data_IF_924601720521
#
_entry.id   IF_924601720521
#
_cell.length_a   1.000
_cell.length_b   1.000
_cell.length_c   1.000
_cell.angle_alpha   90.00
_cell.angle_beta   90.00
_cell.angle_gamma   90.00
#
_symmetry.space_group_name_H-M   'P 1'
#
loop_
_entity.id
_entity.type
_entity.pdbx_description
1 polymer ?
#
# COMPACT_ATOMS: atom_id res chain seq x y z
N UNK A 1 38.24 32.99 18.87
CA UNK A 1 37.78 31.22 18.34
C UNK A 1 36.76 30.79 19.52
N UNK A 2 35.54 30.48 19.45
CA UNK A 2 34.80 29.41 20.46
C UNK A 2 33.19 28.97 20.06
N UNK A 3 33.57 28.04 18.81
CA UNK A 3 31.71 27.40 18.22
C UNK A 3 31.31 27.11 19.65
N UNK A 4 29.88 27.24 19.69
CA UNK A 4 29.00 26.37 20.26
C UNK A 4 27.86 26.65 19.25
N UNK A 5 27.43 25.64 18.32
CA UNK A 5 25.95 25.18 17.93
C UNK A 5 25.61 24.92 18.43
N UNK A 6 24.15 25.07 19.73
CA UNK A 6 23.55 24.50 20.20
C UNK A 6 21.89 24.41 19.58
N UNK A 7 21.99 23.27 18.57
CA UNK A 7 20.81 23.25 18.00
C UNK A 7 19.74 22.55 18.44
N UNK A 8 19.12 23.33 19.88
CA UNK A 8 17.71 23.05 20.42
C UNK A 8 16.86 22.41 19.49
N UNK A 9 16.44 21.31 18.98
CA UNK A 9 15.46 20.86 18.45
C UNK A 9 13.96 21.07 19.34
N UNK A 10 13.10 21.79 19.42
CA UNK A 10 12.14 22.21 19.75
C UNK A 10 11.40 20.92 20.58
N UNK A 11 11.16 20.51 21.83
CA UNK A 11 10.44 19.58 22.08
C UNK A 11 8.75 19.45 21.95
N UNK A 12 8.56 18.69 21.04
CA UNK A 12 6.81 19.05 20.65
C UNK A 12 6.19 18.64 21.78
N UNK A 13 4.96 19.07 21.88
CA UNK A 13 3.95 18.90 22.60
C UNK A 13 3.21 17.49 21.77
N UNK A 14 2.38 16.53 23.05
CA UNK A 14 2.30 15.58 22.41
C UNK A 14 1.10 15.60 21.43
N UNK A 15 0.36 16.92 21.32
CA UNK A 15 -0.73 16.94 20.40
C UNK A 15 0.58 17.34 19.17
N UNK A 16 1.19 17.83 18.84
CA UNK A 16 1.70 18.12 17.92
C UNK A 16 2.83 16.62 17.23
N UNK A 17 3.43 15.40 18.28
CA UNK A 17 3.51 14.21 17.78
C UNK A 17 2.32 13.92 17.58
N UNK A 18 0.97 13.88 17.73
CA UNK A 18 0.34 12.84 17.03
C UNK A 18 -0.39 13.69 15.51
N UNK A 19 -0.79 15.15 15.45
CA UNK A 19 -0.55 15.68 14.22
C UNK A 19 0.82 14.96 13.41
N UNK A 20 2.12 15.33 13.71
CA UNK A 20 3.23 14.60 12.78
C UNK A 20 3.15 13.23 12.48
N UNK A 21 2.57 11.88 13.38
CA UNK A 21 2.24 11.32 13.20
C UNK A 21 0.73 10.73 11.93
N UNK A 22 -0.04 11.48 11.94
CA UNK A 22 -0.77 11.51 11.27
C UNK A 22 -0.97 11.75 9.67
N UNK A 23 -0.09 13.47 9.50
CA UNK A 23 0.79 13.94 8.24
C UNK A 23 1.63 12.76 7.92
N UNK A 24 2.17 11.91 8.98
CA UNK A 24 3.09 11.22 7.92
C UNK A 24 2.40 10.12 7.55
N UNK A 25 1.19 9.15 7.81
CA UNK A 25 0.40 8.23 7.50
C UNK A 25 -0.27 9.19 6.74
N UNK A 26 -0.73 9.75 6.36
CA UNK A 26 -1.20 10.80 4.97
C UNK A 26 -0.50 10.58 3.92
N UNK A 27 0.69 11.19 4.04
CA UNK A 27 2.02 11.06 3.30
C UNK A 27 2.24 9.66 2.51
N UNK A 28 2.27 8.37 3.26
CA UNK A 28 3.11 7.70 3.23
C UNK A 28 1.82 6.65 2.61
N UNK A 29 0.39 6.66 3.18
CA UNK A 29 -0.66 6.08 2.57
C UNK A 29 -1.00 6.68 1.25
N UNK A 30 -0.98 7.79 1.27
CA UNK A 30 -1.35 8.50 -0.48
C UNK A 30 -0.22 7.98 -1.31
N UNK A 31 0.98 8.06 -0.96
CA UNK A 31 1.53 7.64 -1.92
C UNK A 31 2.15 5.57 -2.55
N UNK A 32 1.44 5.28 -0.98
CA UNK A 32 1.08 3.40 -1.41
C UNK A 32 -0.21 3.42 -2.42
N UNK A 33 -1.14 3.98 -1.89
CA UNK A 33 -2.24 3.66 -2.96
C UNK A 33 -2.29 4.17 -3.87
N UNK A 34 -1.55 5.42 -4.56
CA UNK A 34 -1.41 5.98 -5.63
C UNK A 34 -0.53 4.41 -6.85
N UNK A 35 0.63 4.43 -5.90
CA UNK A 35 1.01 3.03 -6.77
C UNK A 35 0.08 1.82 -6.82
N UNK A 36 -0.28 1.19 -6.02
CA UNK A 36 -1.34 -0.11 -5.85
C UNK A 36 -2.97 0.33 -6.92
N UNK A 37 -3.19 1.38 -6.63
CA UNK A 37 -3.80 1.39 -7.84
C UNK A 37 -3.69 1.83 -9.71
N UNK A 38 -2.32 2.59 -9.48
CA UNK A 38 -2.01 2.44 -10.86
C UNK A 38 -1.78 0.46 -11.28
N UNK A 39 -0.91 0.06 -10.23
CA UNK A 39 -0.58 -1.32 -10.69
C UNK A 39 -2.18 -1.88 -11.08
N UNK A 40 -2.90 -1.79 -10.45
CA UNK A 40 -4.73 -2.83 -10.38
C UNK A 40 -4.50 -2.04 -11.84
N UNK A 41 -4.93 -0.82 -12.36
CA UNK A 41 -5.23 -0.35 -13.56
C UNK A 41 -4.23 -1.26 -14.36
N UNK A 42 -3.19 -1.60 -14.45
CA UNK A 42 -2.16 -2.15 -15.38
C UNK A 42 -2.61 -3.48 -15.92
N UNK A 43 -3.10 -4.06 -14.33
CA UNK A 43 -4.39 -5.21 -14.51
C UNK A 43 -5.30 -5.68 -15.18
N UNK A 44 -5.56 -4.56 -14.91
CA UNK A 44 -7.26 -4.26 -15.56
C UNK A 44 -6.90 -4.44 -17.47
N UNK A 45 -5.93 -3.36 -17.58
CA UNK A 45 -5.48 -3.25 -19.22
C UNK A 45 -4.95 -4.28 -19.66
N UNK A 46 -4.54 -5.66 -19.10
CA UNK A 46 -4.31 -7.15 -20.01
C UNK A 46 -5.49 -7.77 -20.14
N UNK A 47 -7.01 -7.04 -19.89
CA UNK A 47 -8.03 -7.79 -20.65
C UNK A 47 -7.92 -7.14 -22.07
N UNK A 48 -7.41 -6.06 -22.72
CA UNK A 48 -7.56 -5.83 -23.78
C UNK A 48 -7.24 -6.38 -24.59
N UNK A 49 -7.78 -6.42 -26.10
CA UNK A 49 -7.77 -8.31 -27.16
C UNK A 49 -6.06 -8.02 -27.12
N UNK A 50 -5.00 -7.07 -27.24
CA UNK A 50 -3.89 -7.26 -27.24
C UNK A 50 -3.24 -8.69 -26.96
N UNK A 51 -3.90 -9.08 -25.83
CA UNK A 51 -3.73 -10.57 -25.09
C UNK A 51 -4.80 -11.25 -25.32
N UNK A 52 -4.43 -12.97 -25.53
CA UNK A 52 -5.36 -13.30 -25.56
C UNK A 52 -5.47 -14.33 -24.11
N UNK A 53 -6.10 -14.82 -23.41
CA UNK A 53 -6.84 -14.74 -22.11
C UNK A 53 -7.93 -15.48 -22.03
N UNK A 54 -7.70 -16.90 -21.29
CA UNK A 54 -8.82 -17.84 -20.80
C UNK A 54 -9.47 -17.08 -19.45
N UNK A 55 -10.95 -17.17 -19.49
CA UNK A 55 -11.83 -17.00 -18.48
C UNK A 55 -11.35 -16.91 -17.44
N UNK A 56 -10.59 -18.43 -17.23
CA UNK A 56 -10.04 -19.31 -15.85
C UNK A 56 -8.86 -17.87 -15.50
N UNK A 57 -7.84 -17.66 -16.41
CA UNK A 57 -6.49 -16.57 -15.95
C UNK A 57 -7.36 -15.33 -15.78
N UNK A 58 -7.93 -14.89 -16.14
CA UNK A 58 -9.02 -13.29 -16.38
C UNK A 58 -9.54 -13.99 -14.13
N UNK A 59 -10.10 -15.22 -14.05
CA UNK A 59 -10.61 -14.92 -12.63
C UNK A 59 -9.76 -15.23 -11.94
N UNK A 60 -8.62 -16.04 -11.51
CA UNK A 60 -7.14 -16.04 -10.95
C UNK A 60 -7.10 -15.27 -10.96
N UNK A 61 -6.66 -13.95 -12.05
CA UNK A 61 -6.25 -12.53 -11.58
C UNK A 61 -7.38 -11.68 -10.64
N UNK A 62 -8.68 -11.78 -10.72
CA UNK A 62 -9.42 -10.75 -9.89
C UNK A 62 -9.69 -11.59 -8.21
N UNK A 63 -9.08 -12.85 -8.42
CA UNK A 63 -9.53 -13.65 -7.48
C UNK A 63 -7.78 -13.04 -6.53
N UNK A 64 -6.84 -13.22 -7.05
CA UNK A 64 -6.01 -12.53 -6.11
C UNK A 64 -6.08 -11.04 -5.96
N UNK A 65 -6.23 -10.44 -6.96
CA UNK A 65 -7.16 -9.09 -6.27
C UNK A 65 -8.11 -8.93 -4.65
N UNK A 66 -8.43 -9.65 -5.14
CA UNK A 66 -9.78 -9.79 -3.90
C UNK A 66 -8.97 -10.12 -2.61
N UNK A 67 -8.41 -11.50 -2.73
CA UNK A 67 -7.44 -11.65 -1.71
C UNK A 67 -6.59 -11.04 -0.83
N UNK A 68 -6.50 -9.81 -2.10
CA UNK A 68 -5.28 -8.86 -1.82
C UNK A 68 -5.76 -7.66 -0.79
N UNK A 69 -7.02 -7.57 -0.81
CA UNK A 69 -7.68 -6.82 -0.73
C UNK A 69 -8.54 -7.34 0.77
N UNK A 70 -9.02 -8.51 1.16
CA UNK A 70 -9.18 -9.37 2.54
C UNK A 70 -8.07 -8.91 3.06
N UNK A 71 -6.94 -9.33 3.05
CA UNK A 71 -5.54 -9.37 3.95
C UNK A 71 -5.76 -7.83 4.13
N UNK A 72 -5.57 -6.40 3.51
CA UNK A 72 -5.66 -5.49 3.86
C UNK A 72 -6.82 -4.82 4.57
N UNK A 73 -7.84 -5.21 4.46
CA UNK A 73 -9.07 -5.16 5.22
C UNK A 73 -8.43 -6.05 7.18
N UNK A 74 -8.27 -7.18 6.78
CA UNK A 74 -8.01 -7.82 7.87
C UNK A 74 -6.89 -7.56 8.62
N UNK A 75 -5.63 -6.73 8.22
CA UNK A 75 -4.49 -5.83 9.11
C UNK A 75 -5.18 -4.43 9.69
N UNK A 76 -5.94 -3.84 8.68
CA UNK A 76 -7.29 -2.62 9.41
C UNK A 76 -7.97 -3.03 10.60
N UNK A 77 -8.33 -4.36 10.57
CA UNK A 77 -9.06 -4.47 11.17
C UNK A 77 -8.70 -4.70 12.77
N UNK A 78 -7.05 -5.34 12.92
CA UNK A 78 -6.14 -5.83 13.54
C UNK A 78 -6.22 -7.21 13.56
N UNK A 79 -6.39 -7.81 12.88
CA UNK A 79 -6.65 -9.64 12.22
C UNK A 79 -5.30 -9.80 11.88
N UNK A 80 -4.18 -10.59 12.73
CA UNK A 80 -3.50 -10.29 11.92
C UNK A 80 -2.91 -11.56 10.74
N UNK A 81 -2.95 -11.15 9.17
CA UNK A 81 -3.45 -11.97 7.78
C UNK A 81 -1.80 -12.40 8.14
N UNK A 82 -1.57 -14.18 7.50
CA UNK A 82 -0.43 -14.46 6.77
C UNK A 82 -0.48 -13.71 5.39
N UNK A 83 0.81 -14.02 5.84
CA UNK A 83 1.50 -13.45 4.16
C UNK A 83 1.67 -14.82 2.98
N UNK A 84 0.66 -14.06 1.92
CA UNK A 84 0.15 -14.57 0.58
C UNK A 84 1.50 -14.01 -0.48
N UNK A 85 2.21 -15.40 -1.36
CA UNK A 85 2.62 -14.77 -2.86
C UNK A 85 2.01 -15.48 -3.49
N UNK A 86 1.34 -15.14 -5.06
CA UNK A 86 1.01 -14.96 -6.14
C UNK A 86 1.64 -15.65 -6.75
N UNK A 87 1.30 -16.87 -7.37
CA UNK A 87 1.57 -17.83 -8.41
C UNK A 87 0.66 -17.98 -9.46
N UNK A 88 1.25 -17.70 -10.68
CA UNK A 88 -0.22 -18.28 -12.09
C UNK A 88 -0.08 -19.79 -12.08
N UNK A 89 -1.40 -20.79 -12.17
CA UNK A 89 -1.22 -22.07 -13.02
C UNK A 89 -1.04 -21.40 -13.78
N UNK A 90 -0.22 -23.32 -15.03
CA UNK A 90 0.48 -23.16 -16.26
C UNK A 90 -0.10 -24.05 -17.30
#
# INVERSE_FOLDING_TARGET
MAKKNGSTKPVLTDAQKKQVKMDNFARVCTSRMDKALKAIRMVGDCSNPTYLHTDEQGNVCINALRTAVEDVENRFAGIAGKAGGFALPK
#
